data_IF_699262979837
#
_entry.id   IF_699262979837
#
_cell.length_a   1.000
_cell.length_b   1.000
_cell.length_c   1.000
_cell.angle_alpha   90.00
_cell.angle_beta   90.00
_cell.angle_gamma   90.00
#
_symmetry.space_group_name_H-M   'P 1'
#
loop_
_entity.id
_entity.type
_entity.pdbx_description
1 polymer ?
#
# COMPACT_ATOMS: atom_id res chain seq x y z
N UNK A 1 -68.58 30.50 25.71
CA UNK A 1 -68.26 29.24 23.97
C UNK A 1 -67.03 29.89 23.61
N UNK A 2 -66.34 30.72 23.52
CA UNK A 2 -65.04 31.23 22.93
C UNK A 2 -64.05 30.55 23.69
N UNK A 3 -63.87 30.75 24.92
CA UNK A 3 -62.52 30.46 25.94
C UNK A 3 -62.65 29.25 25.96
N UNK A 4 -63.78 28.38 25.99
CA UNK A 4 -63.45 26.63 26.32
C UNK A 4 -62.60 26.21 24.98
N UNK A 5 -63.22 26.80 23.42
CA UNK A 5 -62.63 26.32 22.61
C UNK A 5 -61.22 26.80 22.17
N UNK A 6 -60.95 27.25 22.83
CA UNK A 6 -58.97 27.67 22.59
C UNK A 6 -58.13 27.04 23.61
N UNK A 7 -58.82 26.49 24.96
CA UNK A 7 -58.55 25.89 25.65
C UNK A 7 -58.15 24.13 25.43
N UNK A 8 -58.86 23.61 24.87
CA UNK A 8 -59.31 22.65 23.85
C UNK A 8 -58.24 22.44 22.74
N UNK A 9 -57.90 23.69 21.98
CA UNK A 9 -56.72 23.44 20.45
C UNK A 9 -55.52 23.95 21.66
N UNK A 10 -55.57 24.31 22.37
CA UNK A 10 -54.23 24.43 23.36
C UNK A 10 -53.39 22.88 23.57
N UNK A 11 -54.44 22.16 24.34
CA UNK A 11 -54.30 21.08 25.30
C UNK A 11 -53.95 20.39 24.01
N UNK A 12 -54.71 20.08 22.78
CA UNK A 12 -54.70 19.17 21.95
C UNK A 12 -53.51 18.92 20.96
N UNK A 13 -52.49 20.58 20.83
CA UNK A 13 -51.29 20.85 20.25
C UNK A 13 -50.07 20.56 21.45
N UNK A 14 -50.38 20.93 22.69
CA UNK A 14 -49.13 20.25 24.07
C UNK A 14 -49.37 18.49 24.25
N UNK A 15 -50.51 17.74 23.45
CA UNK A 15 -50.31 16.81 23.90
C UNK A 15 -49.85 16.10 22.43
N UNK A 16 -50.26 16.96 20.86
CA UNK A 16 -49.68 16.23 20.21
C UNK A 16 -47.94 16.59 20.18
N UNK A 17 -47.41 17.49 20.23
CA UNK A 17 -46.12 17.85 20.80
C UNK A 17 -45.11 17.36 21.47
N UNK A 18 -46.01 16.72 22.69
CA UNK A 18 -45.53 15.22 23.88
C UNK A 18 -45.47 14.32 23.46
N UNK A 19 -46.76 13.77 22.20
CA UNK A 19 -46.58 12.74 21.78
C UNK A 19 -45.41 12.60 20.02
N UNK A 20 -44.97 13.46 19.81
CA UNK A 20 -43.89 13.46 18.62
C UNK A 20 -42.80 13.63 19.02
N UNK A 21 -42.33 14.03 20.67
CA UNK A 21 -41.21 13.98 21.69
C UNK A 21 -40.58 12.92 22.07
N UNK A 22 -42.16 12.07 22.11
CA UNK A 22 -41.91 10.34 22.56
C UNK A 22 -41.58 9.96 21.79
N UNK A 23 -41.94 10.15 20.47
CA UNK A 23 -41.76 8.92 19.33
C UNK A 23 -39.90 8.75 19.14
N UNK A 24 -39.34 7.90 19.72
CA UNK A 24 -38.20 7.97 19.35
C UNK A 24 -37.35 8.26 17.35
N UNK A 25 -37.51 9.34 17.30
CA UNK A 25 -37.23 8.86 15.78
C UNK A 25 -35.84 8.53 15.43
N UNK A 26 -34.84 8.12 16.25
CA UNK A 26 -33.71 7.13 15.80
C UNK A 26 -34.31 5.95 15.76
N UNK A 27 -35.49 5.74 16.03
CA UNK A 27 -35.90 4.26 16.26
C UNK A 27 -37.14 4.06 14.93
N UNK A 28 -37.55 5.17 14.47
CA UNK A 28 -38.13 5.19 13.11
C UNK A 28 -37.27 5.32 12.13
N UNK A 29 -36.56 5.92 12.14
CA UNK A 29 -35.35 5.90 10.88
C UNK A 29 -33.95 5.34 10.99
N UNK A 30 -33.88 3.80 10.96
CA UNK A 30 -33.01 3.24 10.70
C UNK A 30 -32.25 3.27 9.59
N UNK A 31 -31.03 3.20 9.47
CA UNK A 31 -29.94 2.94 8.34
C UNK A 31 -30.29 1.64 7.91
N UNK A 32 -31.29 1.44 6.71
CA UNK A 32 -31.63 0.11 6.00
C UNK A 32 -30.90 0.22 4.82
N UNK A 33 -29.83 0.68 4.27
CA UNK A 33 -29.19 0.68 3.12
C UNK A 33 -28.16 1.14 3.20
N UNK A 34 -27.44 0.58 2.62
CA UNK A 34 -25.63 1.15 2.76
C UNK A 34 -25.53 0.61 1.36
N UNK A 35 -25.30 1.71 0.69
CA UNK A 35 -24.70 1.52 -1.34
C UNK A 35 -23.42 1.92 -0.96
N UNK A 36 -22.52 0.75 -1.54
CA UNK A 36 -21.08 0.51 -1.92
C UNK A 36 -20.83 1.32 -3.50
N UNK A 37 -19.81 1.95 -3.54
CA UNK A 37 -19.37 2.52 -4.97
C UNK A 37 -17.99 2.24 -4.57
N UNK A 38 -17.17 2.17 -5.84
CA UNK A 38 -15.98 2.52 -6.32
C UNK A 38 -15.42 0.92 -6.96
N UNK A 39 -14.10 0.65 -7.58
CA UNK A 39 -13.51 -0.33 -8.15
C UNK A 39 -13.01 -1.33 -6.47
N UNK A 40 -13.76 -2.00 -5.94
CA UNK A 40 -13.49 -2.58 -4.83
C UNK A 40 -13.08 -4.27 -5.09
N UNK A 41 -11.56 -4.42 -5.10
CA UNK A 41 -11.04 -5.67 -5.64
C UNK A 41 -10.73 -6.62 -4.13
N UNK A 42 -10.20 -5.89 -3.66
CA UNK A 42 -9.04 -6.41 -2.03
C UNK A 42 -10.20 -6.48 -1.09
N UNK A 43 -10.47 -5.33 -0.83
CA UNK A 43 -11.42 -5.31 0.84
C UNK A 43 -12.92 -5.84 0.23
N UNK A 44 -12.77 -6.80 1.54
CA UNK A 44 -14.26 -7.74 1.57
C UNK A 44 -15.33 -7.20 2.23
N UNK A 45 -16.28 -7.32 1.52
CA UNK A 45 -17.64 -6.40 2.08
C UNK A 45 -18.11 -6.43 3.72
N UNK A 46 -17.50 -7.91 4.36
CA UNK A 46 -18.02 -8.16 5.87
C UNK A 46 -16.71 -7.30 6.41
N UNK A 47 -15.65 -6.66 5.78
CA UNK A 47 -14.57 -5.47 6.71
C UNK A 47 -15.62 -4.39 6.74
N UNK A 48 -16.39 -4.01 5.73
CA UNK A 48 -16.95 -2.93 5.28
C UNK A 48 -18.29 -2.92 6.68
N UNK A 49 -18.92 -3.74 6.80
CA UNK A 49 -20.00 -3.81 7.06
C UNK A 49 -19.93 -4.14 8.91
N UNK A 50 -18.51 -4.48 9.33
CA UNK A 50 -18.50 -4.46 10.74
C UNK A 50 -17.62 -3.23 11.18
N UNK A 51 -17.35 -2.92 10.73
CA UNK A 51 -16.88 -1.31 11.27
C UNK A 51 -18.27 -0.30 10.68
N UNK A 52 -19.00 -0.44 10.06
CA UNK A 52 -20.19 0.41 10.18
C UNK A 52 -20.77 -0.18 11.29
N UNK A 53 -21.43 -1.37 11.41
CA UNK A 53 -22.37 -1.67 12.07
C UNK A 53 -21.79 -1.20 13.57
N UNK A 54 -20.47 -1.35 14.13
CA UNK A 54 -20.71 -0.67 15.59
C UNK A 54 -20.73 1.38 15.68
N UNK A 55 -20.77 1.22 14.65
CA UNK A 55 -21.53 2.93 14.57
C UNK A 55 -22.93 2.76 14.03
N UNK A 56 -24.00 1.91 13.64
CA UNK A 56 -25.39 1.97 12.87
C UNK A 56 -26.25 1.94 14.23
N UNK A 57 -26.33 3.33 15.58
CA UNK A 57 -26.98 3.45 15.94
C UNK A 57 -28.64 4.61 15.81
N UNK A 58 -28.64 4.70 14.58
CA UNK A 58 -29.43 5.47 13.89
C UNK A 58 -29.19 6.28 12.91
N UNK A 59 -29.71 6.49 12.35
CA UNK A 59 -29.31 7.26 10.82
C UNK A 59 -28.90 8.66 11.27
N UNK A 60 -29.53 9.01 12.02
CA UNK A 60 -29.44 10.87 13.07
C UNK A 60 -27.88 10.60 13.03
N UNK A 61 -28.10 9.70 14.26
CA UNK A 61 -27.21 9.71 15.73
C UNK A 61 -25.65 8.71 14.68
N UNK A 62 -26.09 8.83 13.63
CA UNK A 62 -24.05 8.01 13.37
C UNK A 62 -23.18 8.81 13.17
N UNK A 63 -22.28 8.91 13.79
CA UNK A 63 -20.70 9.68 13.78
C UNK A 63 -20.28 8.95 12.85
N UNK A 64 -20.38 9.79 11.60
CA UNK A 64 -19.88 9.07 10.36
C UNK A 64 -18.27 9.86 10.04
N UNK A 65 -17.86 10.92 11.21
CA UNK A 65 -16.25 10.90 11.02
C UNK A 65 -15.74 9.71 11.51
N UNK A 66 -16.07 9.20 12.79
CA UNK A 66 -15.22 8.15 13.37
C UNK A 66 -15.59 6.83 12.47
N UNK A 67 -16.61 6.57 11.59
CA UNK A 67 -16.76 5.59 10.90
C UNK A 67 -16.07 5.79 9.51
N UNK A 68 -15.73 7.01 9.10
CA UNK A 68 -14.98 7.52 8.22
C UNK A 68 -13.11 6.88 8.45
N UNK A 69 -13.20 7.68 9.78
CA UNK A 69 -12.08 7.08 10.69
C UNK A 69 -11.04 5.95 10.41
N UNK A 70 -12.15 5.20 11.27
CA UNK A 70 -11.99 3.58 11.14
C UNK A 70 -11.71 2.96 9.81
N UNK A 71 -12.84 3.20 8.65
CA UNK A 71 -12.53 2.42 7.77
C UNK A 71 -11.48 2.87 6.81
N UNK A 72 -10.58 4.25 7.16
CA UNK A 72 -9.64 4.79 6.78
C UNK A 72 -8.34 4.16 7.10
N UNK A 73 -8.85 3.23 8.19
CA UNK A 73 -7.61 2.12 8.95
C UNK A 73 -7.61 1.24 8.29
N UNK A 74 -8.39 0.39 7.71
CA UNK A 74 -8.52 -1.06 6.97
C UNK A 74 -6.97 -0.47 6.14
N UNK A 75 -6.17 -2.03 5.78
CA UNK A 75 -4.95 -1.52 5.19
C UNK A 75 -5.64 -1.58 3.38
N UNK A 76 -6.42 -2.09 2.99
CA UNK A 76 -7.00 -2.14 1.38
C UNK A 76 -8.25 -0.39 1.07
N UNK A 77 -7.57 0.77 2.26
CA UNK A 77 -8.53 1.82 1.85
C UNK A 77 -7.40 3.09 1.12
N UNK A 78 -7.31 3.58 0.24
CA UNK A 78 -6.40 4.86 0.46
C UNK A 78 -7.20 5.94 0.19
N UNK A 79 -8.87 5.40 -0.10
CA UNK A 79 -9.65 6.94 0.94
C UNK A 79 -11.21 6.67 0.74
N UNK A 80 -11.84 7.05 1.87
CA UNK A 80 -13.14 6.43 2.08
C UNK A 80 -13.96 8.47 2.05
N UNK A 81 -15.52 8.40 1.45
CA UNK A 81 -16.22 9.22 1.73
C UNK A 81 -17.38 8.62 2.08
N UNK A 82 -18.50 9.04 3.12
CA UNK A 82 -19.33 8.80 3.45
C UNK A 82 -20.51 9.87 3.37
N UNK A 83 -21.41 9.68 3.39
CA UNK A 83 -22.92 10.29 2.95
C UNK A 83 -23.99 9.64 3.17
N UNK A 84 -24.98 10.74 3.98
CA UNK A 84 -25.87 10.30 4.07
C UNK A 84 -26.83 10.27 2.88
N UNK A 85 -27.86 9.85 2.63
CA UNK A 85 -28.79 10.03 1.77
C UNK A 85 -30.11 9.51 2.46
N UNK A 86 -30.99 10.58 2.59
CA UNK A 86 -32.29 10.19 3.17
C UNK A 86 -33.35 9.72 2.28
N UNK A 87 -34.00 8.81 3.02
CA UNK A 87 -34.38 8.86 4.18
C UNK A 87 -33.55 8.00 4.86
N UNK A 88 -32.73 6.88 4.48
CA UNK A 88 -32.04 5.87 5.14
C UNK A 88 -30.86 4.98 4.56
N UNK A 89 -30.56 5.49 3.98
CA UNK A 89 -29.45 5.06 2.98
C UNK A 89 -27.99 5.77 3.19
N UNK A 90 -26.69 5.08 3.61
CA UNK A 90 -25.50 5.45 3.32
C UNK A 90 -25.06 5.02 2.17
N UNK A 91 -24.32 6.13 1.71
CA UNK A 91 -23.66 5.83 0.46
C UNK A 91 -22.24 5.54 1.46
N UNK A 92 -21.48 4.62 0.38
CA UNK A 92 -20.19 4.99 1.14
C UNK A 92 -19.06 4.56 -0.28
N UNK A 93 -18.40 5.55 -0.62
CA UNK A 93 -17.54 5.70 -1.93
C UNK A 93 -16.25 4.92 -1.05
N UNK A 94 -15.91 4.13 -1.52
CA UNK A 94 -14.32 3.49 -1.09
C UNK A 94 -13.10 3.80 -2.31
N UNK A 95 -12.16 4.06 -2.33
CA UNK A 95 -10.63 3.83 -3.56
C UNK A 95 -9.80 2.96 -2.89
N UNK A 96 -9.06 2.12 -3.25
CA UNK A 96 -8.29 0.80 -3.49
C UNK A 96 -7.02 1.68 -3.52
N UNK A 97 -5.95 1.25 -2.38
CA UNK A 97 -4.50 1.91 -3.35
C UNK A 97 -4.07 0.76 -4.30
N UNK A 98 -3.42 1.40 -5.17
CA UNK A 98 -2.91 0.83 -6.46
C UNK A 98 -1.74 -0.03 -6.10
N UNK A 99 -0.99 -0.93 -5.67
CA UNK A 99 0.17 -1.54 -5.34
C UNK A 99 1.23 -1.32 -6.73
N UNK A 100 2.85 -1.24 -6.14
CA UNK A 100 3.34 -0.53 -7.04
C UNK A 100 4.88 -1.24 -6.79
N UNK A 101 4.82 -1.47 -5.52
CA UNK A 101 5.82 -2.59 -4.62
C UNK A 101 5.80 -3.35 -3.71
N UNK A 102 5.98 -4.20 -3.23
CA UNK A 102 6.45 -4.34 -1.95
C UNK A 102 7.06 -3.97 -0.94
N UNK A 103 6.57 -3.60 0.20
CA UNK A 103 7.69 -2.80 1.39
C UNK A 103 8.16 -4.17 2.77
N UNK A 104 9.76 -3.72 3.10
CA UNK A 104 9.85 -4.83 3.87
C UNK A 104 9.54 -6.69 3.91
N UNK A 105 8.34 -6.71 4.62
CA UNK A 105 8.00 -8.11 4.31
C UNK A 105 6.76 -8.45 4.48
N UNK A 106 5.57 -7.32 4.40
CA UNK A 106 4.15 -7.51 5.05
C UNK A 106 3.40 -6.18 4.68
N UNK A 107 4.05 -5.32 3.56
CA UNK A 107 3.53 -4.24 3.62
C UNK A 107 3.85 -3.89 2.19
N UNK A 108 2.84 -3.04 1.09
CA UNK A 108 2.87 -2.61 0.06
C UNK A 108 3.05 -1.24 -0.07
N UNK A 109 3.47 -0.80 -1.40
CA UNK A 109 4.04 0.82 -1.28
C UNK A 109 3.04 1.08 -2.79
N UNK A 110 1.85 2.27 -2.86
CA UNK A 110 1.01 2.03 -3.72
C UNK A 110 1.83 3.67 -4.51
N UNK A 111 1.53 3.98 -5.93
CA UNK A 111 1.82 4.84 -6.66
C UNK A 111 1.98 6.08 -6.19
N UNK A 112 1.82 6.56 -4.91
CA UNK A 112 1.44 8.08 -4.26
C UNK A 112 3.21 7.83 -4.17
N UNK A 113 3.42 6.47 -3.49
CA UNK A 113 4.48 6.63 -2.17
C UNK A 113 3.84 6.01 -0.58
N UNK A 114 2.55 5.74 -0.83
CA UNK A 114 1.56 5.46 0.19
C UNK A 114 2.08 3.88 0.93
N UNK A 115 3.07 3.58 2.02
CA UNK A 115 2.96 2.45 2.54
C UNK A 115 1.82 2.09 3.58
N UNK A 116 0.96 0.62 2.32
CA UNK A 116 -0.17 0.43 3.31
C UNK A 116 -0.19 -0.91 3.84
N UNK A 117 -0.89 -1.55 4.24
CA UNK A 117 -0.76 -3.37 5.25
C UNK A 117 -0.86 -2.94 6.87
N UNK A 118 -0.40 -4.42 7.21
CA UNK A 118 0.20 -5.59 6.91
C UNK A 118 -1.16 -6.41 6.33
N UNK A 119 -0.37 -6.80 5.14
CA UNK A 119 -1.61 -7.50 3.72
C UNK A 119 -0.42 -8.69 3.74
N UNK A 120 -1.22 -9.67 2.92
CA UNK A 120 -0.57 -11.17 2.72
C UNK A 120 0.09 -10.46 1.00
N UNK A 121 1.29 -10.34 1.02
CA UNK A 121 2.58 -10.16 -0.04
C UNK A 121 2.23 -11.11 -0.90
N UNK A 122 2.36 -12.20 -0.45
CA UNK A 122 2.17 -13.46 -1.45
C UNK A 122 1.82 -13.61 -2.99
N UNK A 123 0.68 -13.11 -3.10
CA UNK A 123 0.26 -12.95 -4.31
C UNK A 123 0.76 -11.78 -5.04
N UNK A 124 1.64 -11.10 -3.81
CA UNK A 124 2.11 -9.61 -4.82
C UNK A 124 4.04 -9.79 -5.62
N UNK A 125 4.23 -11.24 -5.28
CA UNK A 125 5.53 -11.69 -6.11
C UNK A 125 6.41 -11.14 -7.04
N UNK A 126 5.29 -11.03 -7.66
CA UNK A 126 5.64 -10.22 -9.20
C UNK A 126 6.19 -8.83 -9.32
N UNK A 127 5.84 -8.07 -7.97
CA UNK A 127 5.95 -6.38 -7.49
C UNK A 127 7.67 -6.91 -6.89
N UNK A 128 8.34 -5.63 -7.81
CA UNK A 128 9.88 -5.69 -6.97
C UNK A 128 9.54 -5.38 -4.97
N UNK A 129 10.39 -5.48 -4.92
CA UNK A 129 10.80 -5.76 -3.22
C UNK A 129 11.63 -4.34 -3.19
N UNK A 130 10.89 -3.58 -2.30
CA UNK A 130 11.82 -2.43 -1.54
C UNK A 130 11.71 -2.78 -0.75
N UNK A 131 13.16 -1.97 0.27
CA UNK A 131 13.51 -2.58 1.69
C UNK A 131 14.50 -1.16 2.25
N UNK A 132 13.84 -0.66 3.52
CA UNK A 132 14.78 0.63 3.35
C UNK A 132 14.23 0.73 4.88
N UNK A 133 14.58 2.30 5.31
CA UNK A 133 14.12 2.65 6.66
C UNK A 133 12.78 3.65 6.44
N UNK A 134 11.99 3.74 7.35
CA UNK A 134 10.22 4.58 7.22
C UNK A 134 11.12 5.96 6.01
N UNK A 135 10.07 6.25 5.69
CA UNK A 135 10.30 7.23 4.51
C UNK A 135 11.21 7.64 3.73
N UNK A 136 11.47 6.09 3.30
CA UNK A 136 12.79 6.01 1.86
C UNK A 136 11.77 5.09 1.12
N UNK A 137 10.53 5.12 1.08
CA UNK A 137 9.71 4.20 -0.37
C UNK A 137 9.79 4.88 -1.00
N UNK A 138 9.89 6.08 -1.62
CA UNK A 138 9.35 7.13 -2.83
C UNK A 138 11.42 6.83 -3.58
N UNK A 139 12.32 6.98 -2.36
CA UNK A 139 13.38 7.33 -3.11
C UNK A 139 13.99 5.85 -3.17
N UNK A 140 13.92 5.08 -2.87
CA UNK A 140 13.91 3.57 -3.12
C UNK A 140 13.11 3.41 -4.45
N UNK A 141 11.92 3.74 -4.69
CA UNK A 141 11.20 3.39 -5.94
C UNK A 141 11.71 4.05 -7.11
N UNK A 142 12.03 5.35 -6.92
CA UNK A 142 13.44 5.86 -8.04
C UNK A 142 14.42 5.58 -8.24
N UNK A 143 14.93 4.86 -7.07
CA UNK A 143 16.42 4.18 -7.20
C UNK A 143 16.30 2.96 -8.17
N UNK A 144 14.83 1.73 -7.98
CA UNK A 144 14.60 0.94 -8.59
C UNK A 144 14.63 0.81 -9.84
N UNK A 145 13.53 2.06 -9.98
CA UNK A 145 13.71 2.57 -11.99
C UNK A 145 14.69 2.57 -12.80
N UNK A 146 15.64 3.54 -11.79
CA UNK A 146 16.89 3.93 -12.52
C UNK A 146 18.16 2.46 -12.91
N UNK A 147 17.88 1.93 -11.28
CA UNK A 147 18.77 0.42 -11.68
C UNK A 147 18.32 -0.03 -12.85
N UNK A 148 17.16 -0.52 -12.83
CA UNK A 148 16.24 -1.56 -13.84
C UNK A 148 16.64 -1.00 -14.77
N UNK A 149 16.34 0.39 -15.56
CA UNK A 149 16.83 0.78 -16.98
C UNK A 149 17.96 0.99 -17.47
N UNK A 150 19.31 0.97 -15.99
CA UNK A 150 20.51 0.26 -16.96
C UNK A 150 21.05 -1.17 -16.67
N UNK A 151 20.23 -2.19 -16.04
CA UNK A 151 20.87 -3.25 -16.57
C UNK A 151 19.90 -4.41 -17.21
N UNK A 152 18.19 -3.50 -17.46
CA UNK A 152 17.84 -4.33 -18.54
C UNK A 152 18.78 -3.94 -20.39
N UNK A 153 19.54 -3.11 -20.11
CA UNK A 153 20.51 -2.79 -21.78
C UNK A 153 21.56 -4.35 -21.80
N UNK A 154 22.14 -4.96 -20.67
CA UNK A 154 22.48 -5.75 -20.74
C UNK A 154 21.84 -7.07 -20.09
N UNK A 155 20.72 -6.89 -19.99
CA UNK A 155 20.21 -8.47 -20.23
C UNK A 155 19.65 -8.71 -18.41
N UNK A 156 19.79 -8.27 -17.55
CA UNK A 156 19.69 -8.20 -16.38
C UNK A 156 18.19 -7.51 -15.51
N UNK A 157 17.46 -8.46 -15.09
CA UNK A 157 16.25 -7.99 -14.41
C UNK A 157 16.53 -7.82 -13.23
N UNK A 158 16.02 -6.73 -12.17
CA UNK A 158 15.96 -6.75 -10.88
C UNK A 158 14.29 -6.85 -10.39
N UNK A 159 14.87 -7.78 -9.34
CA UNK A 159 13.62 -8.29 -8.64
C UNK A 159 13.12 -7.43 -7.32
N UNK A 160 14.24 -6.30 -6.68
CA UNK A 160 14.09 -5.15 -5.55
C UNK A 160 15.04 -4.42 -5.56
N UNK A 161 15.44 -3.92 -4.66
CA UNK A 161 16.53 -2.54 -3.84
C UNK A 161 16.04 -2.62 -2.60
N UNK A 162 17.40 -3.18 -1.83
CA UNK A 162 17.66 -2.81 -0.12
C UNK A 162 18.69 -1.82 0.10
N UNK A 163 18.38 -1.14 0.98
CA UNK A 163 19.10 0.02 1.55
C UNK A 163 19.50 -0.50 3.34
N UNK A 164 20.69 -0.76 3.60
CA UNK A 164 20.80 -0.49 5.03
C UNK A 164 20.78 0.24 5.76
N UNK A 165 20.67 -0.23 7.28
CA UNK A 165 20.56 1.16 8.27
C UNK A 165 21.70 2.10 8.03
N UNK A 166 22.88 1.24 7.57
CA UNK A 166 24.09 2.68 7.21
C UNK A 166 23.47 3.01 5.45
N UNK A 167 22.92 3.11 5.25
CA UNK A 167 22.35 3.60 3.88
C UNK A 167 23.54 2.65 2.52
N UNK A 168 23.88 1.84 2.93
CA UNK A 168 24.26 0.75 1.86
C UNK A 168 23.40 0.17 1.46
N UNK A 169 23.55 0.23 -0.27
CA UNK A 169 22.70 -0.45 -1.28
C UNK A 169 23.08 -1.68 -1.93
N UNK A 170 21.89 -2.40 -2.18
CA UNK A 170 22.06 -3.82 -2.63
C UNK A 170 20.89 -3.93 -3.64
N UNK A 171 21.16 -4.48 -5.33
CA UNK A 171 20.25 -4.48 -5.25
C UNK A 171 19.88 -6.34 -5.79
N UNK A 172 19.12 -6.91 -6.08
CA UNK A 172 18.79 -7.77 -6.20
C UNK A 172 18.40 -8.44 -6.97
N UNK A 173 18.71 -9.07 -7.86
CA UNK A 173 18.09 -9.64 -9.14
C UNK A 173 17.06 -11.09 -9.27
N UNK A 174 16.18 -10.83 -10.16
CA UNK A 174 15.67 -11.87 -10.30
C UNK A 174 15.74 -13.68 -10.74
N UNK A 175 17.05 -13.73 -10.70
CA UNK A 175 17.97 -14.72 -10.79
C UNK A 175 18.33 -15.35 -9.65
N UNK A 176 18.41 -14.43 -8.39
CA UNK A 176 18.57 -14.77 -7.62
C UNK A 176 20.24 -13.96 -7.56
N UNK A 177 20.85 -13.36 -7.73
CA UNK A 177 21.83 -12.67 -7.95
C UNK A 177 21.88 -11.05 -6.80
N UNK A 178 22.70 -10.95 -6.39
CA UNK A 178 23.16 -9.82 -5.91
C UNK A 178 23.73 -8.65 -6.21
N UNK A 179 23.86 -7.09 -6.28
CA UNK A 179 24.94 -6.37 -6.91
C UNK A 179 25.03 -5.52 -5.19
N UNK A 180 26.17 -5.32 -5.04
CA UNK A 180 26.47 -5.06 -3.50
C UNK A 180 27.08 -3.42 -4.32
N UNK A 181 26.64 -2.67 -4.04
CA UNK A 181 26.66 -0.84 -4.57
C UNK A 181 27.28 -0.07 -3.45
N UNK A 182 27.48 -0.36 -2.05
CA UNK A 182 27.75 -0.09 -0.89
C UNK A 182 26.91 1.29 -0.73
N UNK A 183 27.89 2.39 -0.50
CA UNK A 183 27.12 3.99 -0.35
C UNK A 183 27.11 4.78 -1.05
N UNK A 184 27.04 4.00 -2.49
CA UNK A 184 27.11 5.09 -3.72
C UNK A 184 25.94 5.49 -4.44
N UNK A 185 25.52 6.65 -4.38
CA UNK A 185 24.25 7.56 -4.55
C UNK A 185 23.86 7.69 -5.96
N UNK A 186 25.25 7.47 -6.51
CA UNK A 186 25.06 8.30 -8.31
C UNK A 186 25.44 7.28 -9.32
N UNK A 187 25.19 5.83 -8.94
CA UNK A 187 25.11 4.49 -9.48
C UNK A 187 26.50 4.87 -10.67
N UNK A 188 27.20 5.79 -10.41
CA UNK A 188 28.91 5.81 -10.96
C UNK A 188 29.33 4.71 -11.90
N UNK A 189 29.11 3.19 -10.27
CA UNK A 189 29.99 1.96 -10.41
C UNK A 189 29.03 0.92 -11.07
N UNK A 190 27.77 1.43 -11.17
CA UNK A 190 26.91 0.57 -12.08
C UNK A 190 27.11 0.89 -13.53
N UNK A 191 27.61 1.99 -13.76
CA UNK A 191 27.83 2.47 -15.59
C UNK A 191 28.94 1.94 -15.51
N UNK A 192 30.05 1.33 -14.61
CA UNK A 192 31.55 0.95 -14.88
C UNK A 192 31.09 -0.75 -15.27
N UNK A 193 30.26 -1.35 -14.32
CA UNK A 193 29.47 -2.19 -14.70
C UNK A 193 28.93 -3.09 -16.00
N UNK A 194 28.23 -2.10 -16.18
CA UNK A 194 27.15 -2.51 -17.68
C UNK A 194 28.15 -2.37 -19.00
N UNK A 195 29.01 -2.11 -19.15
CA UNK A 195 29.45 -2.74 -20.12
C UNK A 195 30.88 -3.53 -20.11
N UNK A 196 31.07 -4.10 -18.97
CA UNK A 196 31.76 -5.31 -18.73
C UNK A 196 31.10 -6.59 -18.85
N UNK A 197 29.60 -6.34 -18.84
CA UNK A 197 28.90 -7.50 -18.87
C UNK A 197 29.03 -8.58 -19.56
N UNK A 198 29.12 -8.14 -21.30
CA UNK A 198 28.68 -8.80 -22.15
C UNK A 198 30.22 -9.73 -22.67
N UNK A 199 31.78 -9.40 -21.96
CA UNK A 199 32.83 -9.93 -21.79
C UNK A 199 32.97 -11.21 -20.44
N UNK A 200 31.85 -10.81 -19.39
CA UNK A 200 31.69 -11.62 -18.17
C UNK A 200 31.23 -12.97 -18.60
N UNK A 201 29.85 -12.96 -19.59
CA UNK A 201 29.43 -13.44 -20.09
C UNK A 201 30.10 -14.43 -21.12
N UNK A 202 30.38 -14.01 -21.77
CA UNK A 202 31.91 -14.48 -22.31
C UNK A 202 32.72 -15.54 -21.88
N UNK A 203 32.89 -15.34 -20.63
CA UNK A 203 34.08 -16.12 -19.81
C UNK A 203 32.88 -17.26 -18.88
N UNK A 204 31.97 -16.73 -18.42
CA UNK A 204 31.53 -17.82 -17.62
C UNK A 204 29.52 -17.80 -17.95
N UNK A 205 29.12 -18.41 -19.00
CA UNK A 205 27.40 -18.41 -19.48
C UNK A 205 26.61 -18.51 -18.10
N UNK A 206 27.39 -18.94 -16.72
CA UNK A 206 26.47 -18.93 -15.34
C UNK A 206 25.50 -17.77 -14.83
N UNK A 207 24.82 -17.49 -14.58
CA UNK A 207 24.36 -16.69 -13.97
C UNK A 207 25.10 -16.16 -12.50
N UNK A 208 24.89 -14.70 -11.86
CA UNK A 208 25.34 -14.39 -11.59
C UNK A 208 24.92 -14.36 -9.88
N UNK A 209 25.91 -14.86 -8.91
CA UNK A 209 25.70 -15.11 -7.73
C UNK A 209 25.51 -13.47 -6.74
N UNK A 210 26.82 -13.22 -6.97
CA UNK A 210 27.28 -11.52 -6.56
C UNK A 210 28.03 -11.08 -7.33
N UNK A 211 27.85 -9.54 -7.50
CA UNK A 211 29.16 -8.50 -8.04
C UNK A 211 28.95 -7.77 -7.25
N UNK A 212 30.34 -7.47 -6.30
CA UNK A 212 30.80 -6.83 -5.08
C UNK A 212 31.16 -5.14 -6.16
N UNK A 213 30.95 -4.29 -5.87
CA UNK A 213 31.06 -3.09 -6.37
C UNK A 213 31.43 -2.05 -5.43
N UNK A 214 31.75 -2.47 -3.89
CA UNK A 214 32.45 -1.76 -3.25
C UNK A 214 33.68 -1.19 -3.36
N UNK A 215 34.70 -2.09 -3.89
CA UNK A 215 36.08 -1.31 -4.21
C UNK A 215 36.11 -0.62 -5.62
N UNK A 216 37.44 0.86 -5.25
CA UNK A 216 37.36 1.98 -5.38
C UNK A 216 37.78 1.70 -7.10
N UNK A 217 38.60 0.62 -7.11
CA UNK A 217 38.97 0.07 -8.71
C UNK A 217 38.66 -1.12 -9.08
N UNK A 218 37.60 -1.74 -9.01
CA UNK A 218 37.47 -2.76 -9.41
C UNK A 218 35.98 -3.15 -8.85
N UNK A 219 35.74 -4.89 -9.10
CA UNK A 219 34.63 -5.19 -9.03
C UNK A 219 35.03 -6.89 -8.59
N UNK A 220 34.65 -7.31 -7.92
CA UNK A 220 34.56 -9.14 -7.21
C UNK A 220 33.61 -9.55 -7.89
N UNK A 221 33.00 -10.68 -8.63
CA UNK A 221 32.36 -11.74 -9.50
C UNK A 221 32.04 -12.65 -8.88
N UNK A 222 31.41 -13.03 -8.25
CA UNK A 222 30.96 -14.39 -7.98
C UNK A 222 29.77 -15.11 -8.68
N UNK A 223 29.86 -16.44 -9.56
CA UNK A 223 28.81 -16.89 -10.20
C UNK A 223 28.13 -17.80 -9.42
N UNK A 224 26.67 -18.61 -9.84
CA UNK A 224 26.04 -19.97 -9.32
C UNK A 224 26.48 -20.72 -9.55
N UNK A 225 26.90 -22.11 -8.80
CA UNK A 225 27.26 -23.27 -9.05
C UNK A 225 26.44 -23.81 -8.84
N UNK A 226 26.24 -25.41 -9.68
CA UNK A 226 25.48 -26.15 -9.87
C UNK A 226 25.11 -26.82 -8.26
N UNK A 227 25.95 -26.74 -7.70
CA UNK A 227 25.85 -26.83 -6.04
C UNK A 227 25.23 -26.05 -5.08
N UNK A 228 24.70 -24.96 -5.65
CA UNK A 228 24.17 -24.18 -4.66
C UNK A 228 24.90 -23.02 -3.85
N UNK A 229 26.50 -23.15 -4.26
CA UNK A 229 27.52 -22.31 -3.69
C UNK A 229 27.84 -20.87 -5.04
N UNK A 230 28.40 -20.12 -4.24
CA UNK A 230 28.99 -19.66 -5.28
C UNK A 230 31.18 -19.17 -5.32
N UNK A 231 31.17 -19.30 -6.73
CA UNK A 231 32.75 -19.38 -6.89
C UNK A 231 33.20 -17.77 -6.99
N UNK A 232 33.99 -17.58 -6.18
CA UNK A 232 34.59 -15.98 -6.57
C UNK A 232 35.66 -15.93 -7.57
N UNK A 233 36.00 -15.87 -8.84
CA UNK A 233 36.82 -15.64 -9.95
C UNK A 233 37.11 -14.79 -10.57
N UNK A 234 36.49 -13.58 -10.28
CA UNK A 234 37.65 -12.15 -10.77
C UNK A 234 37.53 -10.91 -10.06
N UNK A 235 38.42 -10.56 -9.61
CA UNK A 235 38.90 -9.53 -9.78
C UNK A 235 38.95 -8.02 -10.66
N UNK A 236 38.59 -7.63 -11.24
CA UNK A 236 38.42 -7.13 -12.30
C UNK A 236 39.22 -5.28 -11.81
N UNK A 237 40.11 -5.50 -12.47
CA UNK A 237 40.98 -3.82 -12.34
C UNK A 237 40.97 -2.96 -13.30
#
# INVERSE_FOLDING_TARGET
>A
MRVAAGMVLAGALVLSAGLIARMDLDTLLQLERVELQGDIRQLQAHEIESVLAGHARGFFVMDLERAREELAGLPWVHSVRLRKRWPDTLEVTIAEPVPVARWGGDHLVDRHGGVFGPVDVTSWDFLPALEGGAGRQVELMHRYLEVSARLADVGLSVAGVRESARRAWTIRLEDGGEILMGRDSDLSRLDQLVPLMPVLRERNPEPLARVDLRYARGAAVAWQTAAGGAETEAIIR
#
